data_IF_440935837065
#
_entry.id   IF_440935837065
#
_cell.length_a   1.000
_cell.length_b   1.000
_cell.length_c   1.000
_cell.angle_alpha   90.00
_cell.angle_beta   90.00
_cell.angle_gamma   90.00
#
_symmetry.space_group_name_H-M   'P 1'
#
loop_
_entity.id
_entity.type
_entity.pdbx_description
1 polymer ?
#
# COMPACT_ATOMS: atom_id res chain seq x y z
N UNK A 1 20.56 -3.12 9.97
CA UNK A 1 21.96 -3.52 9.84
C UNK A 1 22.74 -2.11 11.25
N UNK A 2 23.15 -2.95 12.06
CA UNK A 2 24.54 -2.02 12.81
C UNK A 2 25.24 -2.23 12.66
N UNK A 3 26.21 -1.64 12.90
CA UNK A 3 27.88 -1.44 12.43
C UNK A 3 28.27 -2.05 13.47
N UNK A 4 29.88 -2.81 12.84
CA UNK A 4 30.91 -2.36 13.98
C UNK A 4 32.19 -2.28 12.33
N UNK A 5 33.84 -1.72 12.35
CA UNK A 5 34.53 -1.34 12.67
C UNK A 5 35.06 -0.24 12.74
N UNK A 6 36.84 -0.19 13.04
CA UNK A 6 37.12 0.88 13.46
C UNK A 6 38.52 1.47 13.43
N UNK A 7 38.31 2.81 13.10
CA UNK A 7 39.87 3.57 13.41
C UNK A 7 40.94 3.08 12.40
N UNK A 8 42.26 4.28 12.24
CA UNK A 8 42.57 5.88 13.09
C UNK A 8 42.47 6.37 11.65
N UNK A 9 42.32 7.55 12.50
CA UNK A 9 42.71 9.25 12.59
C UNK A 9 44.30 9.64 11.36
N UNK A 10 44.37 10.39 10.83
CA UNK A 10 45.82 11.49 10.44
C UNK A 10 45.52 12.49 10.83
N UNK A 11 46.65 12.97 11.28
CA UNK A 11 46.84 14.84 11.54
C UNK A 11 46.98 15.41 10.16
N UNK A 12 46.60 16.49 10.58
CA UNK A 12 47.31 17.61 9.45
C UNK A 12 47.48 18.81 9.66
N UNK A 13 48.06 19.82 10.06
CA UNK A 13 48.08 20.76 10.58
C UNK A 13 48.58 21.93 9.95
N UNK A 14 47.29 22.96 10.62
CA UNK A 14 48.19 24.19 10.63
C UNK A 14 48.19 25.50 10.16
N UNK A 15 47.31 26.41 9.81
CA UNK A 15 47.51 27.95 10.00
C UNK A 15 46.99 28.43 8.49
N UNK A 16 46.21 29.92 7.66
CA UNK A 16 46.81 31.19 8.72
C UNK A 16 45.47 32.43 8.27
N UNK A 17 45.30 33.36 9.33
CA UNK A 17 44.62 34.60 8.44
C UNK A 17 43.26 34.70 8.26
N UNK A 18 42.19 35.30 8.66
CA UNK A 18 41.79 36.79 8.89
C UNK A 18 41.98 37.95 7.53
N UNK A 19 40.91 37.73 7.05
CA UNK A 19 40.22 38.87 6.59
C UNK A 19 38.30 39.27 6.45
N UNK A 20 38.96 40.35 7.41
CA UNK A 20 37.60 41.60 7.75
C UNK A 20 37.08 41.39 6.60
N UNK A 21 35.60 41.58 6.34
CA UNK A 21 35.14 42.28 5.12
C UNK A 21 33.99 42.83 5.74
N UNK A 22 33.79 43.60 6.50
CA UNK A 22 32.69 44.87 6.14
C UNK A 22 31.52 45.05 5.33
N UNK A 23 30.56 44.18 4.94
CA UNK A 23 30.12 44.23 4.13
C UNK A 23 27.88 44.82 4.94
N UNK A 24 28.22 46.24 4.93
CA UNK A 24 26.74 47.01 5.16
C UNK A 24 26.23 47.16 3.68
N UNK A 25 25.00 46.51 3.42
CA UNK A 25 24.38 46.42 2.16
C UNK A 25 22.58 46.65 3.50
N UNK A 26 22.14 46.93 3.11
CA UNK A 26 20.49 47.05 3.98
C UNK A 26 20.17 46.27 2.93
N UNK A 27 19.25 45.29 3.33
CA UNK A 27 18.23 44.24 3.14
C UNK A 27 16.78 45.06 3.09
N UNK A 28 16.53 45.69 2.47
CA UNK A 28 15.25 45.71 2.23
C UNK A 28 14.27 44.55 1.99
N UNK A 29 13.25 44.07 2.90
CA UNK A 29 11.78 43.62 2.31
C UNK A 29 12.18 42.47 1.58
N UNK A 30 12.56 41.11 1.51
CA UNK A 30 11.98 40.04 0.41
C UNK A 30 11.53 38.79 1.74
N UNK A 31 10.44 39.12 2.29
CA UNK A 31 9.11 37.75 2.84
C UNK A 31 8.63 37.49 0.94
N UNK A 32 9.20 36.87 0.76
CA UNK A 32 8.37 35.91 -0.75
C UNK A 32 7.40 35.58 0.15
N UNK A 33 5.94 35.89 -0.39
CA UNK A 33 4.90 35.56 -0.20
C UNK A 33 4.75 34.29 -0.84
N UNK A 34 4.82 33.09 -0.77
CA UNK A 34 4.66 31.73 -2.04
C UNK A 34 2.90 31.66 -2.14
N UNK A 35 2.42 32.67 -2.59
CA UNK A 35 0.96 32.29 -3.16
C UNK A 35 1.02 31.05 -4.08
N UNK A 36 0.49 29.88 -3.65
CA UNK A 36 0.12 29.36 -4.76
C UNK A 36 -1.13 29.53 -5.51
N UNK A 37 -0.34 30.17 -6.63
CA UNK A 37 -1.88 29.90 -7.78
C UNK A 37 -2.38 29.03 -7.87
N UNK A 38 -3.58 28.75 -7.66
CA UNK A 38 -4.58 27.77 -8.12
C UNK A 38 -4.44 27.42 -9.69
N UNK A 39 -3.62 26.32 -9.74
CA UNK A 39 -4.18 25.91 -11.26
C UNK A 39 -5.24 25.89 -11.65
N UNK A 40 -5.61 26.34 -12.45
CA UNK A 40 -6.63 26.50 -13.64
C UNK A 40 -7.55 25.34 -13.42
N UNK A 41 -9.30 24.79 -13.29
CA UNK A 41 -9.91 24.10 -13.28
C UNK A 41 -9.97 23.55 -14.54
N UNK A 42 -8.96 23.68 -15.43
CA UNK A 42 -9.67 23.27 -17.09
C UNK A 42 -9.13 21.96 -17.15
N UNK A 43 -7.97 21.23 -16.90
CA UNK A 43 -7.51 20.16 -17.02
C UNK A 43 -7.86 19.02 -16.20
N UNK A 44 -8.67 19.15 -14.96
CA UNK A 44 -9.46 18.11 -14.20
C UNK A 44 -11.03 17.86 -15.22
N UNK A 45 -11.35 18.32 -15.93
CA UNK A 45 -12.76 18.26 -16.72
C UNK A 45 -12.28 17.33 -17.46
N UNK A 46 -11.21 17.34 -18.00
CA UNK A 46 -10.37 15.79 -19.23
C UNK A 46 -10.49 14.36 -18.82
N UNK A 47 -10.28 14.54 -17.69
CA UNK A 47 -10.48 13.02 -17.42
C UNK A 47 -11.55 12.52 -16.62
N UNK A 48 -12.43 13.62 -16.70
CA UNK A 48 -14.16 13.05 -16.73
C UNK A 48 -14.45 11.82 -17.64
N UNK A 49 -14.15 11.65 -18.60
CA UNK A 49 -14.41 10.35 -19.88
C UNK A 49 -14.06 9.03 -20.46
N UNK A 50 -13.47 8.50 -19.10
CA UNK A 50 -13.02 7.02 -19.55
C UNK A 50 -13.03 6.43 -17.75
N UNK A 51 -14.36 6.56 -17.55
CA UNK A 51 -15.27 5.20 -17.15
C UNK A 51 -14.96 3.99 -18.12
N UNK A 52 -13.73 3.01 -17.69
CA UNK A 52 -13.55 1.72 -18.45
C UNK A 52 -14.25 1.75 -16.96
N UNK A 53 -15.97 1.32 -16.95
CA UNK A 53 -16.49 -0.03 -16.57
C UNK A 53 -15.41 -1.03 -17.52
N UNK A 54 -14.94 -1.99 -16.68
CA UNK A 54 -14.66 -3.18 -17.64
C UNK A 54 -15.47 -3.92 -17.79
N UNK A 55 -16.34 -3.80 -18.75
CA UNK A 55 -17.61 -4.35 -19.58
C UNK A 55 -16.78 -5.54 -19.87
N UNK A 56 -16.90 -6.37 -19.14
CA UNK A 56 -16.51 -7.90 -19.67
C UNK A 56 -17.29 -8.38 -20.72
N UNK A 57 -16.87 -8.58 -22.02
CA UNK A 57 -17.68 -8.84 -23.04
C UNK A 57 -17.95 -10.25 -22.86
N UNK A 58 -18.88 -10.59 -21.87
CA UNK A 58 -19.46 -11.91 -21.74
C UNK A 58 -20.96 -11.71 -21.75
N UNK A 59 -21.74 -11.86 -22.04
CA UNK A 59 -23.34 -11.50 -22.15
C UNK A 59 -24.05 -12.08 -21.02
N UNK A 60 -23.61 -13.01 -19.91
CA UNK A 60 -23.84 -13.45 -19.33
C UNK A 60 -23.78 -13.59 -17.62
N UNK A 61 -23.01 -12.55 -17.11
CA UNK A 61 -22.27 -12.50 -15.83
C UNK A 61 -22.95 -10.53 -15.66
N UNK A 62 -23.97 -10.43 -15.20
CA UNK A 62 -24.29 -8.77 -15.01
C UNK A 62 -23.84 -9.16 -13.28
N UNK A 63 -22.63 -8.95 -13.60
CA UNK A 63 -21.38 -8.96 -12.16
C UNK A 63 -22.12 -7.29 -11.48
N UNK A 64 -22.93 -6.80 -10.81
CA UNK A 64 -23.06 -5.70 -10.04
C UNK A 64 -22.08 -4.77 -9.17
N UNK A 65 -21.18 -4.65 -9.39
CA UNK A 65 -19.94 -4.11 -8.84
C UNK A 65 -18.75 -4.56 -9.71
N UNK A 66 -17.32 -3.74 -10.00
CA UNK A 66 -15.90 -3.84 -9.90
C UNK A 66 -15.74 -5.34 -9.09
N UNK A 67 -14.89 -6.37 -9.68
CA UNK A 67 -13.96 -7.14 -8.46
C UNK A 67 -13.29 -6.72 -8.04
N UNK A 68 -12.25 -5.36 -8.47
CA UNK A 68 -11.09 -4.79 -8.12
C UNK A 68 -11.40 -3.22 -7.50
N UNK A 69 -11.76 -2.89 -6.39
CA UNK A 69 -11.96 -1.52 -6.27
C UNK A 69 -10.97 -0.38 -6.22
N UNK A 70 -9.55 -0.89 -6.70
CA UNK A 70 -8.89 0.15 -6.42
C UNK A 70 -8.95 1.40 -7.26
N UNK A 71 -9.06 1.10 -8.30
CA UNK A 71 -9.08 2.21 -9.64
C UNK A 71 -10.55 3.70 -8.43
N UNK A 72 -11.40 3.17 -8.25
CA UNK A 72 -12.58 3.88 -7.67
C UNK A 72 -12.08 4.70 -6.76
N UNK A 73 -11.35 3.19 -5.42
CA UNK A 73 -10.94 4.08 -4.33
C UNK A 73 -9.86 5.19 -4.10
N UNK A 74 -8.69 5.24 -5.08
CA UNK A 74 -7.73 6.11 -5.58
C UNK A 74 -8.52 7.27 -6.20
N UNK A 75 -9.93 7.21 -7.33
CA UNK A 75 -10.06 8.53 -7.18
C UNK A 75 -10.72 9.20 -6.31
N UNK A 76 -11.41 8.57 -5.73
CA UNK A 76 -12.20 9.13 -4.29
C UNK A 76 -11.31 9.87 -3.50
N UNK A 77 -9.95 9.09 -3.19
CA UNK A 77 -8.74 9.34 -2.39
C UNK A 77 -8.35 10.74 -3.22
N UNK A 78 -8.14 11.05 -4.53
CA UNK A 78 -7.05 12.46 -5.34
C UNK A 78 -8.24 13.00 -5.26
N UNK A 79 -9.97 12.71 -4.84
CA UNK A 79 -10.66 14.04 -4.95
C UNK A 79 -10.89 14.58 -3.84
N UNK A 80 -10.95 13.61 -2.50
CA UNK A 80 -11.26 14.17 -1.31
C UNK A 80 -9.76 14.69 0.06
N UNK A 81 -8.93 13.85 -0.55
CA UNK A 81 -7.28 14.06 0.62
C UNK A 81 -6.13 14.82 -0.62
N UNK A 82 -6.14 16.25 -0.32
CA UNK A 82 -5.25 16.87 -0.99
C UNK A 82 -3.70 16.21 -0.98
N UNK A 83 -3.50 15.71 0.14
CA UNK A 83 -2.02 15.04 0.56
C UNK A 83 -2.07 13.73 -0.30
N UNK A 84 -2.75 12.81 -0.56
CA UNK A 84 -2.71 12.06 -0.81
C UNK A 84 -2.52 12.10 -2.57
N UNK A 85 -3.40 13.45 -3.30
CA UNK A 85 -3.01 13.80 -4.41
C UNK A 85 -1.87 14.35 -5.36
N UNK A 86 -1.39 15.44 -4.30
CA UNK A 86 0.20 15.52 -3.81
C UNK A 86 1.19 14.26 -4.00
N UNK A 87 0.81 13.50 -3.05
CA UNK A 87 1.45 12.86 -2.87
C UNK A 87 1.80 11.28 -4.52
N UNK A 88 0.34 10.99 -4.67
CA UNK A 88 0.56 10.37 -6.16
C UNK A 88 1.50 11.09 -7.07
N UNK A 89 1.28 12.14 -7.20
CA UNK A 89 1.94 13.25 -8.24
C UNK A 89 3.52 13.06 -7.98
N UNK A 90 3.70 12.85 -6.76
CA UNK A 90 5.58 12.97 -6.47
C UNK A 90 5.89 11.72 -6.99
N UNK A 91 4.64 10.57 -6.44
CA UNK A 91 5.02 9.02 -6.62
C UNK A 91 5.53 8.57 -8.10
N UNK A 92 4.31 9.09 -9.36
CA UNK A 92 4.43 9.03 -10.77
C UNK A 92 5.85 9.75 -11.00
N UNK A 93 6.18 11.09 -10.21
CA UNK A 93 7.35 11.67 -11.11
C UNK A 93 8.55 10.81 -10.74
N UNK A 94 8.73 10.72 -9.19
CA UNK A 94 9.89 9.57 -9.23
C UNK A 94 10.23 8.48 -9.75
N UNK A 95 8.89 7.73 -11.02
CA UNK A 95 8.98 6.43 -11.07
C UNK A 95 9.33 6.82 -12.72
N UNK A 96 9.16 8.06 -12.97
CA UNK A 96 9.79 8.56 -14.62
C UNK A 96 11.04 8.31 -14.21
N UNK A 97 11.74 8.97 -13.29
CA UNK A 97 13.61 8.94 -12.72
C UNK A 97 13.70 7.86 -13.01
N UNK A 98 13.36 6.98 -11.89
CA UNK A 98 13.79 5.89 -11.89
C UNK A 98 13.97 4.83 -13.44
N UNK A 99 13.02 5.28 -14.02
CA UNK A 99 12.94 4.31 -15.09
C UNK A 99 13.93 4.40 -16.02
N UNK A 100 13.87 6.28 -16.22
CA UNK A 100 14.88 6.47 -17.12
C UNK A 100 16.62 6.24 -16.49
N UNK A 101 16.47 6.33 -15.26
CA UNK A 101 18.20 6.18 -14.75
C UNK A 101 18.10 4.27 -14.83
N UNK A 102 16.79 3.66 -14.74
CA UNK A 102 17.29 2.20 -15.17
C UNK A 102 17.65 1.65 -16.48
N UNK A 103 17.65 2.49 -17.46
CA UNK A 103 17.72 1.84 -18.61
C UNK A 103 19.36 2.34 -19.28
N UNK A 104 20.23 3.24 -18.16
CA UNK A 104 21.20 3.76 -18.18
C UNK A 104 22.42 3.63 -17.86
N UNK A 105 22.34 2.49 -16.60
CA UNK A 105 23.43 1.83 -15.32
C UNK A 105 22.97 0.77 -15.71
N UNK A 106 24.93 -0.03 -15.88
CA UNK A 106 25.60 -1.18 -15.92
C UNK A 106 25.30 -1.50 -14.12
N UNK A 107 24.38 -1.69 -14.10
CA UNK A 107 23.35 -2.33 -12.35
C UNK A 107 24.00 -3.81 -12.19
N UNK A 108 24.42 -3.80 -10.77
CA UNK A 108 24.84 -4.92 -10.61
C UNK A 108 23.23 -5.91 -10.27
N UNK A 109 22.86 -7.43 -10.38
CA UNK A 109 22.11 -7.47 -9.96
C UNK A 109 21.36 -7.06 -9.03
N UNK A 110 19.80 -6.85 -8.87
CA UNK A 110 19.27 -6.05 -7.93
C UNK A 110 19.21 -6.76 -6.84
N UNK A 111 19.43 -6.73 -5.46
CA UNK A 111 19.14 -7.45 -4.33
C UNK A 111 17.57 -8.22 -4.27
N UNK A 112 17.47 -9.08 -3.59
CA UNK A 112 15.98 -9.44 -3.38
C UNK A 112 15.48 -8.59 -2.47
N UNK A 113 14.23 -8.16 -2.55
CA UNK A 113 13.42 -7.17 -1.75
C UNK A 113 12.69 -8.42 -0.63
N UNK A 114 12.59 -8.64 0.65
CA UNK A 114 12.04 -9.19 0.92
C UNK A 114 10.82 -8.20 2.03
N UNK A 115 9.95 -8.42 1.63
CA UNK A 115 8.91 -7.69 2.00
C UNK A 115 7.81 -8.21 3.01
N UNK A 116 7.75 -7.77 4.52
CA UNK A 116 7.18 -8.15 6.00
C UNK A 116 5.93 -7.74 5.61
N UNK A 117 4.44 -9.26 5.78
CA UNK A 117 3.62 -8.84 5.59
C UNK A 117 2.99 -9.28 6.61
N UNK A 118 1.85 -8.28 7.03
CA UNK A 118 1.53 -8.80 8.64
C UNK A 118 -0.37 -8.79 8.19
N UNK A 119 -0.86 -9.48 8.13
CA UNK A 119 -2.23 -9.82 7.75
C UNK A 119 -3.39 -9.50 9.40
N UNK A 120 -4.01 -9.14 9.26
CA UNK A 120 -5.31 -8.73 10.14
C UNK A 120 -6.60 -9.05 10.06
N UNK A 121 -6.87 -10.70 10.23
CA UNK A 121 -8.24 -11.27 9.96
C UNK A 121 -8.85 -10.49 10.96
N UNK A 122 -9.99 -9.81 10.59
CA UNK A 122 -11.34 -9.34 11.32
C UNK A 122 -12.40 -10.20 11.12
N UNK A 123 -12.40 -10.69 12.33
CA UNK A 123 -13.66 -11.82 12.36
C UNK A 123 -15.04 -11.55 13.32
N UNK A 124 -15.79 -12.77 13.14
CA UNK A 124 -16.76 -11.94 13.87
C UNK A 124 -17.34 -13.04 15.07
N UNK A 125 -16.08 -14.04 15.74
CA UNK A 125 -15.66 -14.41 16.87
C UNK A 125 -15.88 -16.16 16.87
N UNK A 126 -15.53 -16.38 15.76
CA UNK A 126 -15.47 -17.77 15.61
C UNK A 126 -14.53 -18.41 16.01
N UNK A 127 -14.29 -19.20 16.11
CA UNK A 127 -12.79 -20.42 16.27
C UNK A 127 -11.58 -20.63 15.23
N UNK A 128 -9.99 -20.07 15.34
CA UNK A 128 -9.55 -20.03 14.23
C UNK A 128 -9.24 -21.53 13.29
N UNK A 129 -10.13 -21.28 11.78
CA UNK A 129 -10.16 -21.93 11.13
C UNK A 129 -11.48 -22.53 10.63
N UNK A 130 -12.50 -21.74 11.31
CA UNK A 130 -13.70 -21.80 11.41
C UNK A 130 -14.68 -19.94 10.76
N UNK A 131 -15.95 -20.15 10.16
CA UNK A 131 -16.42 -18.48 9.06
C UNK A 131 -15.06 -17.77 9.14
N UNK A 132 -15.63 -17.00 9.36
CA UNK A 132 -14.30 -15.22 9.15
C UNK A 132 -12.89 -16.00 9.56
N UNK A 133 -13.14 -16.11 10.62
CA UNK A 133 -11.09 -16.35 11.37
C UNK A 133 -10.73 -17.70 10.30
N UNK A 134 -10.04 -17.48 9.67
CA UNK A 134 -9.41 -18.42 8.96
C UNK A 134 -8.37 -18.91 8.95
N UNK A 135 -7.91 -20.16 8.70
CA UNK A 135 -6.79 -21.27 9.74
C UNK A 135 -5.32 -20.11 9.10
N UNK A 136 -4.22 -20.41 9.77
CA UNK A 136 -3.04 -20.01 9.94
C UNK A 136 -2.52 -20.47 8.35
N UNK A 137 -2.76 -21.71 8.19
CA UNK A 137 -2.12 -22.57 6.73
C UNK A 137 -3.15 -21.98 5.38
N UNK A 138 -4.31 -21.06 5.38
CA UNK A 138 -4.69 -20.82 4.81
C UNK A 138 -3.76 -19.17 4.37
N UNK A 139 -3.62 -18.68 5.04
CA UNK A 139 -2.69 -17.50 4.94
C UNK A 139 -1.35 -17.54 4.89
N UNK A 140 -0.95 -18.95 5.30
CA UNK A 140 0.96 -18.91 4.59
C UNK A 140 0.71 -19.09 3.14
N UNK A 141 -0.51 -20.20 2.94
CA UNK A 141 -0.78 -20.56 0.75
C UNK A 141 -0.50 -19.42 0.25
N UNK A 142 -1.45 -18.28 0.86
CA UNK A 142 -1.10 -16.59 0.25
C UNK A 142 0.50 -16.76 0.33
N UNK A 143 0.98 -16.49 1.26
CA UNK A 143 2.84 -16.23 1.23
C UNK A 143 3.34 -16.64 0.14
N UNK A 144 3.04 -18.22 0.00
CA UNK A 144 3.46 -19.47 -1.07
C UNK A 144 3.38 -18.88 -2.37
N UNK A 145 1.82 -18.85 -2.49
CA UNK A 145 1.29 -17.85 -3.85
C UNK A 145 2.20 -16.80 -4.32
N UNK A 146 1.98 -16.00 -3.26
CA UNK A 146 2.63 -14.28 -3.71
C UNK A 146 4.59 -14.51 -4.13
N UNK A 147 5.02 -15.32 -3.52
CA UNK A 147 6.18 -15.78 -3.67
C UNK A 147 6.73 -16.83 -5.37
N UNK A 148 5.28 -17.38 -5.34
CA UNK A 148 5.85 -18.34 -6.80
C UNK A 148 5.62 -16.85 -7.71
N UNK A 149 4.45 -16.44 -7.79
CA UNK A 149 4.27 -15.25 -9.14
C UNK A 149 4.65 -14.48 -8.76
N UNK A 150 5.98 -13.83 -7.91
CA UNK A 150 6.67 -12.58 -8.02
C UNK A 150 8.04 -12.97 -8.01
N UNK A 151 8.42 -14.03 -7.86
CA UNK A 151 9.61 -14.76 -7.80
C UNK A 151 9.97 -15.97 -8.83
N UNK A 152 9.04 -16.27 -9.79
CA UNK A 152 8.74 -17.28 -11.13
C UNK A 152 9.38 -18.50 -10.52
N UNK A 153 9.15 -19.03 -9.31
CA UNK A 153 9.97 -19.99 -8.66
C UNK A 153 9.58 -21.41 -8.61
N UNK A 154 8.98 -21.54 -9.65
CA UNK A 154 7.97 -22.49 -10.36
C UNK A 154 8.10 -22.32 -12.09
N UNK A 155 8.68 -23.77 -12.45
CA UNK A 155 8.20 -23.54 -14.22
C UNK A 155 7.08 -23.74 -14.68
N UNK A 156 5.62 -23.43 -14.21
CA UNK A 156 4.69 -23.04 -14.22
C UNK A 156 4.16 -21.77 -15.01
N UNK A 157 5.47 -20.63 -14.28
CA UNK A 157 5.19 -19.27 -14.21
C UNK A 157 3.95 -18.53 -13.47
N UNK A 158 3.50 -19.71 -12.38
CA UNK A 158 2.60 -19.22 -11.55
C UNK A 158 1.34 -18.77 -12.38
N UNK A 159 0.42 -18.42 -12.08
CA UNK A 159 -1.26 -17.95 -12.28
C UNK A 159 -1.41 -17.44 -13.76
N UNK A 160 0.23 -16.91 -14.34
CA UNK A 160 0.72 -16.39 -15.45
C UNK A 160 0.55 -17.49 -16.52
N UNK A 161 0.20 -18.16 -17.31
CA UNK A 161 0.94 -19.50 -17.97
C UNK A 161 1.86 -19.09 -18.95
N UNK A 162 3.48 -18.63 -18.24
CA UNK A 162 4.42 -18.40 -19.03
C UNK A 162 5.66 -17.54 -18.20
N UNK A 163 6.52 -17.49 -18.43
CA UNK A 163 7.94 -16.83 -17.95
C UNK A 163 8.20 -15.72 -18.02
N UNK A 164 6.73 -15.13 -16.97
CA UNK A 164 7.09 -14.14 -16.32
C UNK A 164 8.39 -13.30 -15.84
N UNK A 165 8.99 -12.10 -15.80
CA UNK A 165 10.05 -11.77 -14.99
C UNK A 165 10.33 -12.16 -13.61
N UNK A 166 11.45 -13.08 -13.22
CA UNK A 166 11.49 -12.36 -11.71
C UNK A 166 11.74 -11.13 -11.28
N UNK A 167 10.47 -10.71 -10.23
CA UNK A 167 10.61 -9.54 -9.96
C UNK A 167 11.86 -8.96 -8.81
N UNK A 168 12.10 -10.44 -8.46
CA UNK A 168 12.79 -10.07 -7.00
C UNK A 168 12.30 -9.33 -5.63
N UNK A 169 11.15 -9.70 -5.67
CA UNK A 169 10.86 -9.12 -4.58
C UNK A 169 9.69 -10.51 -3.60
N UNK A 170 10.68 -10.76 -3.06
CA UNK A 170 9.95 -11.64 -1.66
C UNK A 170 8.98 -11.28 -0.85
N UNK A 171 8.45 -12.15 -0.53
CA UNK A 171 7.43 -11.73 1.18
C UNK A 171 7.59 -12.79 1.89
N UNK A 172 7.26 -12.28 3.33
CA UNK A 172 7.52 -13.35 4.33
C UNK A 172 6.27 -12.75 5.69
N UNK A 173 6.04 -13.69 6.49
CA UNK A 173 4.98 -13.10 7.61
C UNK A 173 6.00 -12.46 8.37
N UNK A 174 5.58 -10.91 8.91
CA UNK A 174 6.69 -10.08 9.80
C UNK A 174 6.39 -11.21 10.93
N UNK A 175 8.01 -11.46 11.42
CA UNK A 175 8.63 -11.72 12.21
C UNK A 175 8.58 -11.61 14.06
N UNK A 176 8.00 -9.77 13.91
CA UNK A 176 8.96 -9.32 14.87
C UNK A 176 7.00 -8.01 14.67
N UNK A 177 6.63 -7.85 15.81
CA UNK A 177 5.43 -6.85 15.96
C UNK A 177 6.11 -5.41 16.25
N UNK A 178 5.42 -4.12 16.06
CA UNK A 178 6.23 -2.71 16.30
C UNK A 178 6.09 -2.70 17.73
N UNK A 179 5.99 -3.22 18.35
CA UNK A 179 6.67 -3.00 19.85
C UNK A 179 8.18 -3.78 19.77
N UNK A 180 8.37 -4.58 18.65
CA UNK A 180 9.83 -5.36 18.97
C UNK A 180 9.78 -6.84 19.54
N UNK A 181 8.44 -7.29 19.65
CA UNK A 181 8.52 -8.53 20.32
C UNK A 181 8.14 -9.65 19.04
N UNK A 182 9.01 -10.80 19.24
CA UNK A 182 8.17 -11.84 18.32
C UNK A 182 6.81 -12.27 18.39
N UNK A 183 6.68 -12.54 16.66
CA UNK A 183 4.90 -12.45 16.61
C UNK A 183 5.01 -13.01 15.23
N UNK A 184 3.60 -14.00 15.04
CA UNK A 184 3.40 -14.97 13.87
C UNK A 184 3.26 -13.66 12.52
N UNK A 185 2.87 -12.21 12.50
CA UNK A 185 2.57 -11.92 11.59
C UNK A 185 1.40 -11.91 11.17
N UNK A 186 0.29 -12.43 12.13
CA UNK A 186 -1.22 -12.63 12.04
C UNK A 186 -1.80 -12.55 13.25
N UNK A 187 -2.42 -10.76 13.05
CA UNK A 187 -3.12 -10.60 13.87
C UNK A 187 -4.72 -11.10 13.97
N UNK A 188 -5.10 -11.71 14.57
CA UNK A 188 -6.98 -11.92 14.90
C UNK A 188 -8.03 -11.34 15.74
N UNK A 189 -8.60 -10.38 15.25
CA UNK A 189 -9.23 -8.95 15.55
C UNK A 189 -10.65 -9.02 15.40
N UNK A 190 -11.28 -9.23 16.56
CA UNK A 190 -12.87 -9.30 17.18
C UNK A 190 -13.35 -8.12 16.05
N UNK A 191 -13.83 -8.00 14.92
CA UNK A 191 -14.90 -7.17 14.21
C UNK A 191 -15.80 -6.71 14.89
N UNK A 192 -16.99 -7.30 15.93
CA UNK A 192 -18.38 -7.27 16.37
C UNK A 192 -18.30 -6.18 16.59
N UNK A 193 -17.37 -5.27 17.74
CA UNK A 193 -16.86 -3.82 17.80
C UNK A 193 -17.79 -2.54 17.30
N UNK A 194 -17.41 -2.98 15.70
CA UNK A 194 -17.31 -2.18 14.80
C UNK A 194 -18.90 -1.88 14.41
N UNK A 195 -20.23 -0.82 14.60
CA UNK A 195 -21.13 -1.44 13.94
C UNK A 195 -21.48 -1.23 12.66
N UNK A 196 -22.60 -2.03 12.71
CA UNK A 196 -22.74 -3.02 11.13
C UNK A 196 -21.76 -4.01 10.53
N UNK A 197 -20.42 -3.82 11.32
CA UNK A 197 -19.77 -5.19 10.37
C UNK A 197 -20.56 -6.40 10.60
N UNK A 198 -20.49 -7.28 12.52
CA UNK A 198 -21.48 -8.53 12.11
C UNK A 198 -22.75 -8.48 10.99
N UNK A 199 -23.14 -7.70 10.44
CA UNK A 199 -24.27 -7.82 9.58
C UNK A 199 -23.64 -7.78 8.05
N UNK A 200 -22.48 -7.22 7.37
CA UNK A 200 -22.22 -6.99 6.10
C UNK A 200 -20.82 -6.57 5.39
N UNK A 201 -20.02 -6.60 6.58
CA UNK A 201 -18.50 -6.41 6.85
C UNK A 201 -18.35 -5.18 6.56
N UNK A 202 -17.20 -4.37 5.62
CA UNK A 202 -17.20 -3.34 5.56
C UNK A 202 -18.45 -2.59 4.40
N UNK A 203 -19.53 -3.67 4.10
CA UNK A 203 -20.70 -2.59 3.56
C UNK A 203 -21.45 -1.31 4.59
N UNK A 204 -21.52 -2.23 5.50
CA UNK A 204 -21.93 -1.35 6.80
C UNK A 204 -21.20 -0.66 7.77
N UNK A 205 -20.17 -1.24 7.89
CA UNK A 205 -19.18 -0.80 8.49
C UNK A 205 -17.58 0.07 7.47
N UNK A 206 -17.28 1.60 7.88
CA UNK A 206 -16.35 2.06 7.23
C UNK A 206 -15.20 1.20 7.41
N UNK A 207 -14.33 1.27 6.81
CA UNK A 207 -13.27 0.55 6.19
C UNK A 207 -12.10 1.51 7.37
N UNK A 208 -12.59 2.43 7.80
CA UNK A 208 -11.26 3.13 8.13
C UNK A 208 -11.69 2.88 10.02
N UNK A 209 -12.94 2.87 10.40
CA UNK A 209 -13.33 1.83 11.66
C UNK A 209 -12.63 0.80 11.63
N UNK A 210 -12.69 -0.07 10.58
CA UNK A 210 -11.91 -1.77 10.89
C UNK A 210 -10.59 -1.90 10.62
N UNK A 211 -9.94 -0.95 10.10
CA UNK A 211 -8.64 -0.77 9.93
C UNK A 211 -7.80 -0.13 11.52
N UNK A 212 -8.97 0.99 11.83
CA UNK A 212 -8.43 1.65 13.17
C UNK A 212 -8.65 0.22 14.47
N UNK A 213 -9.10 -1.04 14.01
CA UNK A 213 -8.82 -1.79 14.96
C UNK A 213 -7.83 -2.10 15.15
N UNK A 214 -6.77 -2.72 13.85
CA UNK A 214 -5.46 -3.57 14.32
C UNK A 214 -4.67 -2.71 12.67
N UNK A 215 -3.88 -2.09 12.65
CA UNK A 215 -3.13 -1.32 11.92
C UNK A 215 -1.38 -1.29 12.66
N UNK A 216 -0.15 -1.91 11.46
CA UNK A 216 0.95 -1.43 11.91
C UNK A 216 2.23 -0.32 11.01
N UNK A 217 2.87 0.05 11.05
CA UNK A 217 3.08 1.16 10.41
C UNK A 217 3.87 0.70 8.88
N UNK A 218 3.22 1.37 8.01
CA UNK A 218 2.86 0.95 6.67
C UNK A 218 4.92 0.96 5.56
N UNK A 219 5.64 1.81 6.79
CA UNK A 219 6.50 2.19 6.50
C UNK A 219 7.90 0.96 6.37
N UNK A 220 7.36 -0.07 7.88
CA UNK A 220 8.35 -1.23 7.81
C UNK A 220 7.41 -2.20 7.55
N UNK A 221 5.80 -2.62 7.11
CA UNK A 221 5.00 -3.43 6.89
C UNK A 221 4.03 -3.07 5.88
N UNK A 222 3.92 -4.64 5.05
CA UNK A 222 2.35 -4.69 4.36
C UNK A 222 1.83 -4.96 4.87
N UNK A 223 0.65 -4.11 5.54
CA UNK A 223 -0.12 -4.42 5.69
C UNK A 223 -1.90 -5.00 4.88
N UNK A 224 -2.34 -6.02 5.78
CA UNK A 224 -3.50 -6.74 4.48
C UNK A 224 -4.80 -7.06 5.82
N UNK A 225 -5.75 -6.47 5.16
CA UNK A 225 -7.37 -6.77 6.12
C UNK A 225 -7.81 -7.65 5.42
N UNK A 226 -7.96 -8.80 6.06
CA UNK A 226 -9.36 -9.64 5.77
C UNK A 226 -10.77 -9.67 6.46
N UNK A 227 -11.77 -9.57 5.85
CA UNK A 227 -12.91 -8.71 6.33
C UNK A 227 -13.67 -9.69 5.95
N UNK A 228 -15.22 -9.56 6.41
CA UNK A 228 -15.92 -10.54 6.54
C UNK A 228 -16.89 -10.41 4.55
N UNK A 229 -17.02 -9.24 4.37
CA UNK A 229 -17.50 -8.82 3.01
C UNK A 229 -17.13 -7.53 2.87
N UNK A 230 -16.96 -7.72 1.36
CA UNK A 230 -16.61 -5.59 0.82
C UNK A 230 -17.77 -5.37 0.04
N UNK A 231 -18.78 -4.56 0.04
CA UNK A 231 -19.67 -3.69 -0.83
C UNK A 231 -20.89 -5.00 -1.43
N UNK A 232 -21.40 -5.83 0.12
CA UNK A 232 -22.10 -6.82 0.00
C UNK A 232 -22.05 -8.04 -1.26
N UNK A 233 -20.58 -8.16 -2.03
CA UNK A 233 -20.25 -9.31 -2.52
C UNK A 233 -20.69 -11.06 -1.96
N UNK A 234 -21.30 -10.97 -1.02
CA UNK A 234 -22.23 -12.31 -0.61
C UNK A 234 -21.36 -13.46 -0.56
N UNK A 235 -19.97 -13.09 -0.11
CA UNK A 235 -19.05 -13.86 0.52
C UNK A 235 -19.49 -14.61 2.51
N UNK A 236 -20.63 -13.74 2.65
CA UNK A 236 -20.83 -14.87 3.67
C UNK A 236 -20.98 -15.87 3.94
N UNK A 237 -20.24 -16.83 4.49
CA UNK A 237 -19.49 -18.13 4.62
C UNK A 237 -20.88 -18.91 5.60
N UNK A 238 -22.04 -18.48 5.45
CA UNK A 238 -23.44 -19.15 6.06
C UNK A 238 -23.61 -19.80 4.26
N UNK A 239 -23.10 -19.43 3.07
CA UNK A 239 -23.21 -20.09 2.41
C UNK A 239 -22.45 -20.05 1.52
N UNK A 240 -21.26 -20.79 1.01
CA UNK A 240 -20.07 -20.75 0.10
C UNK A 240 -20.06 -20.83 -1.21
N UNK A 241 -21.48 -21.27 -1.78
CA UNK A 241 -21.67 -21.65 -3.04
C UNK A 241 -22.43 -21.32 -3.09
N UNK A 242 -22.80 -19.83 -2.85
CA UNK A 242 -23.96 -18.99 -3.40
C UNK A 242 -22.83 -17.39 -3.39
N UNK A 243 -21.77 -17.15 -4.36
CA UNK A 243 -21.25 -16.18 -4.54
C UNK A 243 -21.88 -15.25 -5.77
N UNK A 244 -22.28 -14.39 -5.11
CA UNK A 244 -23.40 -12.89 -6.15
C UNK A 244 -22.83 -12.65 -6.71
N UNK A 245 -21.29 -12.39 -6.60
CA UNK A 245 -20.35 -11.74 -7.13
C UNK A 245 -20.21 -10.05 -6.29
N UNK A 246 -19.10 -9.58 -6.99
CA UNK A 246 -18.93 -8.44 -6.08
C UNK A 246 -16.97 -7.87 -6.28
N UNK A 247 -16.96 -6.75 -5.04
CA UNK A 247 -15.62 -6.39 -4.87
C UNK A 247 -15.04 -7.80 -3.99
N UNK A 248 -13.84 -8.16 -4.46
CA UNK A 248 -12.75 -8.77 -3.86
C UNK A 248 -11.44 -8.20 -3.15
N UNK A 249 -11.73 -7.36 -3.73
CA UNK A 249 -10.44 -6.59 -2.91
C UNK A 249 -9.89 -4.94 -3.14
N UNK A 250 -9.36 -4.43 -2.97
CA UNK A 250 -8.94 -3.39 -3.04
C UNK A 250 -7.49 -3.04 -2.80
N UNK A 251 -6.77 -2.22 -3.33
CA UNK A 251 -5.41 -1.62 -2.87
C UNK A 251 -5.37 -0.09 -2.53
N UNK A 252 -4.28 0.56 -1.83
CA UNK A 252 -3.99 2.00 -1.67
C UNK A 252 -2.89 2.03 -2.38
N UNK A 253 -2.79 2.95 -3.58
CA UNK A 253 -1.37 3.52 -4.17
C UNK A 253 -0.38 3.87 -3.83
N UNK A 254 0.88 3.61 -3.52
CA UNK A 254 1.81 4.33 -3.26
C UNK A 254 1.41 5.85 -3.39
N UNK A 255 1.70 7.01 -2.58
CA UNK A 255 1.31 8.34 -2.38
C UNK A 255 2.99 9.04 -2.34
N UNK A 256 4.52 8.70 -2.62
CA UNK A 256 5.46 9.60 -1.70
C UNK A 256 5.61 9.20 -0.37
N UNK A 257 5.49 10.22 -0.20
CA UNK A 257 6.00 10.23 1.56
C UNK A 257 5.00 11.06 2.53
N UNK A 258 4.26 11.03 2.02
CA UNK A 258 2.42 11.76 3.27
C UNK A 258 1.80 10.69 3.68
N UNK A 259 2.04 10.58 4.94
CA UNK A 259 1.45 9.55 5.77
C UNK A 259 -0.07 9.53 5.16
N UNK A 260 -0.41 8.60 4.83
CA UNK A 260 -1.86 7.74 4.58
C UNK A 260 -2.86 8.06 5.85
N UNK A 261 -3.57 9.24 6.09
CA UNK A 261 -4.70 9.45 7.45
C UNK A 261 -5.66 8.75 6.93
N UNK A 262 -6.12 7.47 7.17
CA UNK A 262 -7.37 6.94 7.49
C UNK A 262 -8.69 7.68 7.96
N UNK A 263 -9.02 8.93 7.15
CA UNK A 263 -10.22 9.69 7.51
C UNK A 263 -11.16 8.87 7.55
N UNK A 264 -12.14 8.67 9.55
CA UNK A 264 -12.85 8.27 9.39
C UNK A 264 -14.40 9.00 8.10
N UNK A 265 -15.48 8.61 7.39
CA UNK A 265 -16.59 8.83 6.79
C UNK A 265 -17.08 10.06 7.70
#
# INVERSE_FOLDING_TARGET
>A
MFVAFSKPFKKMTRQVLSILVAVLFSATAFAQNFQVQPFADQQAKQYRAIHKTSVVPNGNNEHVGSRCMQHEVTERLMERNPLYRQGMEEARRRGHIISAESESANRAAPPVYTIPIVFHVIHKGESVGSGTNISSAQIESTIDALNRDFRETSADGGIGQGAGPDTEIQFCLAGVDPQGNPHSGINRVNGTSVSGYSSSGITSATDADVKALSNWDNRYYMNVWIVSEINNNGADLANPNQWGGGTLGYAILPNGTTPIQFYSD
#
